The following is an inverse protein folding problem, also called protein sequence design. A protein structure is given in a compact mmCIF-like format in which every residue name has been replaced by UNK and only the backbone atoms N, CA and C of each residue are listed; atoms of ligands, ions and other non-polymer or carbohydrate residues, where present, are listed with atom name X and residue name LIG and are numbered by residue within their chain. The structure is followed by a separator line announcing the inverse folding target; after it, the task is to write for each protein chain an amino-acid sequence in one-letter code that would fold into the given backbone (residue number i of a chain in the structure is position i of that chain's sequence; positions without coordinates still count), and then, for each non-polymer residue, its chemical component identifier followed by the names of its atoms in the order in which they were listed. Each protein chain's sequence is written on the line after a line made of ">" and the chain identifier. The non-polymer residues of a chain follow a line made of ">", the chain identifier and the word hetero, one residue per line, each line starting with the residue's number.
data_IF_950855258603
#
_entry.id   IF_950855258603
#
_cell.length_a   1.000
_cell.length_b   1.000
_cell.length_c   1.000
_cell.angle_alpha   90.00
_cell.angle_beta   90.00
_cell.angle_gamma   90.00
#
_symmetry.space_group_name_H-M   'P 1'
#
loop_
_entity.id
_entity.type
_entity.pdbx_description
1 polymer ?
#
# COMPACT_ATOMS: atom_id res chain seq x y z
N UNK A 1 16.61 -4.86 -21.05
CA UNK A 1 15.39 -6.08 -20.15
C UNK A 1 14.03 -5.45 -20.48
N UNK A 2 13.29 -6.80 -20.94
CA UNK A 2 11.71 -6.38 -21.57
C UNK A 2 11.24 -7.17 -20.54
N UNK A 3 9.66 -6.75 -19.39
CA UNK A 3 9.55 -7.00 -18.40
C UNK A 3 8.06 -6.69 -18.68
N UNK A 4 7.13 -8.02 -18.66
CA UNK A 4 5.75 -7.94 -18.67
C UNK A 4 5.00 -8.36 -16.94
N UNK A 5 4.30 -6.90 -16.54
CA UNK A 5 3.95 -7.13 -15.18
C UNK A 5 2.28 -7.06 -15.59
N UNK A 6 1.81 -7.87 -14.65
CA UNK A 6 0.43 -9.14 -15.02
C UNK A 6 -0.64 -8.94 -13.37
N UNK A 7 -1.15 -7.98 -13.73
CA UNK A 7 -2.31 -7.69 -12.73
C UNK A 7 -3.81 -7.13 -12.92
N UNK A 8 -4.81 -7.22 -12.10
CA UNK A 8 -6.56 -7.31 -12.74
C UNK A 8 -6.78 -5.73 -12.98
N UNK A 9 -5.78 -5.16 -11.96
CA UNK A 9 -6.39 -3.34 -12.51
C UNK A 9 -4.90 -2.80 -12.72
N UNK A 10 -4.81 -2.08 -13.14
CA UNK A 10 -3.09 -0.49 -13.12
C UNK A 10 -3.97 1.01 -13.12
N UNK A 11 -3.02 1.50 -12.77
CA UNK A 11 -3.15 3.23 -12.79
C UNK A 11 -2.98 3.73 -14.25
N UNK A 12 -3.80 4.44 -14.95
CA UNK A 12 -4.81 5.57 -14.23
C UNK A 12 -6.58 5.48 -14.11
N UNK A 13 -6.82 3.60 -14.32
CA UNK A 13 -8.25 3.37 -14.55
C UNK A 13 -8.42 3.31 -12.78
N UNK A 14 -7.91 2.56 -11.99
CA UNK A 14 -7.89 2.38 -10.88
C UNK A 14 -6.89 3.06 -10.40
N UNK A 15 -7.07 3.84 -9.09
CA UNK A 15 -5.85 4.01 -8.10
C UNK A 15 -6.26 3.48 -6.53
N UNK A 16 -5.08 2.53 -6.63
CA UNK A 16 -5.31 1.79 -5.34
C UNK A 16 -3.47 1.63 -4.78
N UNK A 17 -3.38 0.95 -3.56
CA UNK A 17 -1.94 0.59 -3.87
C UNK A 17 -1.33 -0.15 -4.28
N UNK A 18 -1.82 -1.08 -4.52
CA UNK A 18 -1.37 -2.39 -5.64
C UNK A 18 -1.09 -1.25 -7.18
N UNK A 19 -1.75 -0.78 -7.43
CA UNK A 19 -1.73 -0.11 -8.74
C UNK A 19 -0.66 1.16 -8.69
N UNK A 20 -0.25 1.79 -7.37
CA UNK A 20 0.98 2.63 -7.55
C UNK A 20 2.15 1.74 -7.30
N UNK A 21 2.07 0.83 -6.50
CA UNK A 21 3.08 -0.07 -6.55
C UNK A 21 3.68 -0.48 -7.90
N UNK A 22 2.70 -1.13 -9.03
CA UNK A 22 3.19 -1.20 -10.38
C UNK A 22 3.97 -0.09 -11.18
N UNK A 23 2.94 1.10 -10.53
CA UNK A 23 3.06 1.95 -11.52
C UNK A 23 4.67 2.96 -11.14
N UNK A 24 5.11 2.42 -9.83
CA UNK A 24 6.27 3.07 -9.07
C UNK A 24 7.40 1.65 -9.49
N UNK A 25 7.54 0.60 -9.77
CA UNK A 25 7.98 -0.02 -10.66
C UNK A 25 8.46 -0.16 -11.80
N UNK A 26 7.41 0.52 -12.89
CA UNK A 26 7.20 0.28 -13.51
C UNK A 26 8.36 1.70 -14.36
N UNK A 27 7.80 3.24 -13.88
CA UNK A 27 8.03 4.49 -14.15
C UNK A 27 9.99 4.36 -13.65
N UNK A 28 10.41 3.85 -12.70
CA UNK A 28 11.23 3.87 -11.43
C UNK A 28 12.26 3.10 -12.39
N UNK A 29 12.03 1.55 -13.18
CA UNK A 29 12.76 0.97 -13.68
C UNK A 29 13.40 1.77 -14.92
N UNK A 30 12.30 2.03 -15.67
CA UNK A 30 12.38 2.64 -16.96
C UNK A 30 13.90 3.22 -17.02
N UNK A 31 13.90 4.12 -16.18
CA UNK A 31 15.32 5.34 -15.56
C UNK A 31 16.58 4.37 -16.02
N UNK A 32 16.33 3.15 -15.93
CA UNK A 32 17.35 1.75 -15.64
C UNK A 32 17.72 1.48 -16.53
N UNK A 33 16.80 1.48 -17.69
CA UNK A 33 16.59 0.93 -19.29
C UNK A 33 15.88 -0.36 -19.37
N UNK A 34 14.54 -0.79 -18.34
CA UNK A 34 13.69 -1.55 -18.29
C UNK A 34 12.83 -1.39 -19.14
N UNK A 35 12.36 -1.90 -20.15
CA UNK A 35 11.24 -1.62 -21.05
C UNK A 35 10.12 -2.26 -20.18
N UNK A 36 8.80 -1.89 -19.65
CA UNK A 36 7.89 -2.86 -19.25
C UNK A 36 6.35 -2.33 -20.31
N UNK A 37 6.09 -3.82 -19.98
CA UNK A 37 4.38 -3.41 -20.26
C UNK A 37 3.75 -3.94 -19.44
N UNK A 38 2.44 -3.15 -19.39
CA UNK A 38 1.40 -3.90 -18.12
C UNK A 38 0.07 -4.59 -18.90
N UNK A 39 -0.08 -5.94 -18.69
CA UNK A 39 -1.26 -7.06 -19.24
C UNK A 39 -2.38 -6.61 -17.93
N UNK A 40 -3.37 -5.85 -17.60
CA UNK A 40 -4.45 -5.86 -17.09
C UNK A 40 -5.68 -6.00 -17.51
N UNK A 41 -6.54 -6.36 -16.63
CA UNK A 41 -8.12 -5.65 -17.00
C UNK A 41 -9.28 -4.64 -16.86
N UNK A 42 -9.94 -4.46 -17.73
CA UNK A 42 -10.61 -3.24 -17.87
C UNK A 42 -12.13 -3.72 -18.17
N UNK A 43 -13.02 -2.59 -17.48
CA UNK A 43 -14.69 -2.81 -17.75
C UNK A 43 -15.04 -2.60 -19.21
N UNK A 44 -13.98 -1.39 -19.81
CA UNK A 44 -14.21 -1.08 -21.18
C UNK A 44 -13.26 -1.91 -21.84
N UNK A 45 -14.02 -1.99 -23.61
CA UNK A 45 -13.00 -2.77 -24.13
C UNK A 45 -12.17 -0.83 -25.02
N UNK A 46 -11.04 -1.30 -24.97
CA UNK A 46 -9.83 -0.25 -24.50
C UNK A 46 -8.96 -0.26 -25.11
N UNK A 47 -8.31 0.14 -26.36
CA UNK A 47 -7.10 -0.25 -27.20
C UNK A 47 -6.23 0.16 -26.57
N UNK A 48 -4.59 -0.80 -26.79
CA UNK A 48 -3.38 -0.32 -25.83
C UNK A 48 -3.35 0.77 -25.98
N UNK A 49 -2.59 1.75 -24.83
CA UNK A 49 -2.34 3.38 -24.77
C UNK A 49 -0.69 3.18 -23.81
N UNK A 50 -0.31 3.96 -24.01
CA UNK A 50 0.64 4.55 -22.98
C UNK A 50 0.62 5.58 -21.94
N UNK A 51 0.63 5.30 -20.28
CA UNK A 51 0.78 5.84 -19.84
C UNK A 51 2.36 6.48 -18.99
N UNK A 52 2.86 7.43 -18.34
CA UNK A 52 3.69 8.02 -18.29
C UNK A 52 5.07 6.69 -18.87
N UNK A 53 5.04 6.97 -20.20
CA UNK A 53 6.14 6.21 -21.23
C UNK A 53 6.53 4.45 -20.76
N UNK A 54 5.27 3.62 -19.98
CA UNK A 54 4.86 2.72 -20.01
C UNK A 54 3.49 1.77 -20.88
N UNK A 55 3.57 1.43 -21.66
CA UNK A 55 2.60 0.51 -22.73
C UNK A 55 1.61 -0.21 -21.38
N UNK A 56 0.07 -0.01 -21.76
CA UNK A 56 -1.16 -0.34 -21.02
C UNK A 56 -1.22 -1.22 -21.93
N UNK A 57 -1.84 -2.79 -21.26
CA UNK A 57 -2.31 -3.24 -22.59
C UNK A 57 -3.63 -3.73 -21.85
N UNK A 58 -5.17 -3.12 -21.75
CA UNK A 58 -6.03 -3.39 -21.03
C UNK A 58 -6.70 -4.83 -22.41
N UNK A 59 -7.46 -5.73 -21.07
CA UNK A 59 -8.13 -6.72 -21.75
C UNK A 59 -9.41 -6.67 -20.79
N UNK A 60 -10.87 -6.42 -21.67
CA UNK A 60 -12.00 -6.31 -21.51
C UNK A 60 -12.79 -7.87 -20.72
N UNK A 61 -12.66 -7.26 -19.90
CA UNK A 61 -13.57 -8.40 -18.39
C UNK A 61 -14.95 -9.12 -19.11
N UNK A 62 -14.96 -10.79 -18.79
CA UNK A 62 -15.41 -10.93 -19.30
C UNK A 62 -16.83 -11.65 -18.29
N UNK A 63 -16.25 -11.60 -17.59
CA UNK A 63 -17.30 -12.00 -16.00
C UNK A 63 -16.45 -11.42 -14.68
N UNK A 64 -17.29 -11.10 -14.00
CA UNK A 64 -16.27 -10.74 -12.54
C UNK A 64 -17.22 -11.76 -11.26
N UNK A 65 -16.11 -12.42 -10.47
CA UNK A 65 -17.03 -12.95 -9.17
C UNK A 65 -15.70 -12.53 -7.74
N UNK A 66 -16.49 -12.21 -7.30
CA UNK A 66 -15.95 -11.81 -5.96
C UNK A 66 -14.48 -10.87 -6.25
N UNK A 67 -14.65 -9.91 -6.87
CA UNK A 67 -13.58 -9.04 -7.08
C UNK A 67 -12.37 -9.96 -8.11
N UNK A 68 -12.62 -10.58 -8.47
CA UNK A 68 -12.24 -11.25 -9.60
C UNK A 68 -12.65 -11.77 -10.70
N UNK A 69 -11.99 -10.75 -11.52
CA UNK A 69 -11.95 -10.72 -12.88
C UNK A 69 -11.18 -11.39 -13.74
N UNK A 70 -12.00 -12.35 -14.77
CA UNK A 70 -11.72 -13.02 -16.10
C UNK A 70 -11.88 -12.28 -17.24
N UNK A 71 -11.23 -13.19 -17.80
CA UNK A 71 -11.60 -12.72 -19.97
C UNK A 71 -10.68 -13.78 -20.69
N UNK A 72 -11.11 -14.38 -21.48
CA UNK A 72 -10.95 -15.65 -22.17
C UNK A 72 -9.49 -15.00 -23.37
N UNK A 73 -9.74 -13.74 -23.75
CA UNK A 73 -8.72 -12.99 -24.32
C UNK A 73 -7.31 -12.65 -23.30
N UNK A 74 -7.43 -12.65 -22.04
CA UNK A 74 -6.59 -12.53 -21.02
C UNK A 74 -5.29 -13.70 -21.64
N UNK A 75 -5.97 -14.81 -21.89
CA UNK A 75 -4.72 -16.11 -22.12
C UNK A 75 -4.03 -15.87 -23.46
N UNK A 76 -4.71 -15.28 -24.39
CA UNK A 76 -4.61 -15.27 -25.71
C UNK A 76 -3.33 -13.62 -25.98
N UNK A 77 -3.41 -12.92 -24.71
CA UNK A 77 -2.74 -11.41 -24.97
C UNK A 77 -1.44 -12.20 -24.31
N UNK A 78 -1.92 -13.01 -23.26
CA UNK A 78 -0.68 -13.10 -22.10
C UNK A 78 0.08 -13.98 -22.92
N UNK A 79 0.14 -15.08 -23.98
CA UNK A 79 1.04 -15.92 -24.40
C UNK A 79 1.86 -14.74 -25.53
N UNK A 80 1.14 -13.94 -25.90
CA UNK A 80 1.78 -12.63 -26.92
C UNK A 80 2.95 -12.36 -26.59
N UNK A 81 2.48 -11.45 -24.81
CA UNK A 81 3.39 -10.58 -24.63
C UNK A 81 4.36 -11.67 -23.96
N UNK A 82 4.03 -12.97 -23.21
CA UNK A 82 5.21 -13.44 -22.78
C UNK A 82 6.13 -13.68 -24.01
N UNK A 83 6.12 -13.74 -25.23
CA UNK A 83 7.10 -13.97 -26.58
C UNK A 83 7.91 -12.81 -26.32
N UNK A 84 7.23 -11.85 -25.99
CA UNK A 84 8.08 -10.58 -26.43
C UNK A 84 9.19 -10.28 -24.72
N UNK A 85 8.93 -10.82 -23.81
CA UNK A 85 9.00 -9.92 -22.45
C UNK A 85 10.46 -10.93 -22.06
N UNK A 86 11.64 -10.99 -21.79
CA UNK A 86 12.66 -11.78 -21.25
C UNK A 86 11.83 -12.04 -19.63
N UNK A 87 11.34 -11.31 -18.97
CA UNK A 87 10.92 -11.63 -17.46
C UNK A 87 9.33 -11.51 -17.18
N UNK A 88 8.56 -12.24 -16.62
CA UNK A 88 7.32 -12.07 -16.22
C UNK A 88 6.88 -11.82 -14.79
N UNK A 89 6.35 -10.47 -14.17
CA UNK A 89 6.47 -10.07 -13.16
C UNK A 89 5.02 -9.98 -12.55
N UNK A 90 4.19 -11.00 -11.76
CA UNK A 90 3.11 -11.41 -11.40
C UNK A 90 2.85 -10.67 -9.95
N UNK A 91 1.83 -9.87 -10.29
CA UNK A 91 1.21 -9.51 -8.13
C UNK A 91 -0.18 -10.10 -7.92
N UNK A 92 0.14 -10.42 -6.50
CA UNK A 92 -0.50 -11.37 -5.99
C UNK A 92 -1.33 -10.52 -4.65
N UNK A 93 -2.52 -10.69 -4.08
CA UNK A 93 -3.38 -11.87 -4.74
C UNK A 93 -4.35 -11.37 -6.17
N UNK A 94 -4.48 -12.11 -7.07
CA UNK A 94 -5.23 -12.62 -8.03
C UNK A 94 -5.67 -13.66 -8.61
N UNK A 95 -6.23 -14.80 -8.17
CA UNK A 95 -6.94 -16.03 -8.80
C UNK A 95 -6.94 -16.19 -10.02
N UNK A 96 -7.13 -15.67 -11.24
CA UNK A 96 -7.06 -14.94 -12.47
C UNK A 96 -5.42 -14.96 -13.19
N UNK A 97 -4.78 -14.19 -12.36
CA UNK A 97 -3.36 -14.18 -12.62
C UNK A 97 -2.80 -15.32 -12.45
N UNK A 98 -2.68 -16.09 -11.11
CA UNK A 98 -2.13 -17.37 -10.85
C UNK A 98 -3.13 -18.41 -12.11
N UNK A 99 -3.59 -18.26 -12.55
CA UNK A 99 -4.82 -19.64 -13.77
C UNK A 99 -3.92 -18.90 -15.21
N UNK A 100 -3.73 -18.03 -15.46
CA UNK A 100 -2.97 -17.72 -16.64
C UNK A 100 -1.59 -17.87 -16.59
N UNK A 101 -0.94 -17.87 -15.42
CA UNK A 101 0.49 -18.67 -15.17
C UNK A 101 0.70 -19.96 -16.07
N UNK A 102 -0.41 -20.34 -15.72
CA UNK A 102 -0.26 -22.02 -16.55
C UNK A 102 0.44 -21.88 -17.81
N UNK A 103 -0.64 -20.68 -18.47
CA UNK A 103 -0.30 -20.22 -20.15
C UNK A 103 1.22 -20.29 -20.21
N UNK A 104 2.18 -20.19 -20.02
CA UNK A 104 3.52 -19.49 -19.80
C UNK A 104 4.00 -20.79 -20.48
N UNK A 105 3.75 -20.55 -21.63
CA UNK A 105 4.69 -22.10 -22.43
C UNK A 105 6.30 -21.25 -22.97
N UNK A 106 5.84 -20.64 -22.75
CA UNK A 106 7.69 -20.00 -23.06
C UNK A 106 8.67 -20.40 -22.13
N UNK A 107 8.17 -20.68 -20.46
CA UNK A 107 8.81 -20.99 -19.65
C UNK A 107 10.02 -19.73 -18.88
N UNK A 108 9.32 -18.96 -19.22
CA UNK A 108 10.04 -17.41 -19.01
C UNK A 108 10.60 -17.14 -17.78
N UNK A 109 11.38 -16.88 -17.06
CA UNK A 109 11.80 -16.61 -15.41
C UNK A 109 10.64 -15.47 -15.35
N UNK A 110 9.99 -15.69 -14.00
CA UNK A 110 9.35 -15.10 -13.71
C UNK A 110 9.46 -14.86 -12.00
N UNK A 111 8.72 -14.04 -11.18
CA UNK A 111 8.71 -13.54 -9.88
C UNK A 111 6.79 -12.92 -9.77
N UNK A 112 6.74 -12.65 -8.45
CA UNK A 112 5.92 -12.28 -7.72
C UNK A 112 6.04 -11.19 -6.94
N UNK A 113 5.39 -10.47 -6.68
CA UNK A 113 5.23 -9.29 -5.70
C UNK A 113 4.08 -9.81 -4.59
N UNK A 114 4.04 -10.15 -3.79
CA UNK A 114 3.24 -10.51 -2.75
C UNK A 114 2.71 -9.54 -1.96
N UNK A 115 1.51 -9.32 -2.25
CA UNK A 115 0.93 -7.79 -1.89
C UNK A 115 0.14 -8.15 -0.08
N UNK A 116 -0.62 -9.40 0.20
CA UNK A 116 -1.39 -9.53 0.94
C UNK A 116 -1.90 -11.07 1.01
N UNK A 117 -2.16 -11.79 2.57
CA UNK A 117 -2.47 -12.74 2.06
C UNK A 117 -3.70 -12.39 1.78
N UNK A 118 -4.97 -13.82 1.48
CA UNK A 118 -6.05 -13.77 1.16
C UNK A 118 -6.81 -13.96 2.70
N UNK A 119 -7.10 -13.24 3.02
CA UNK A 119 -8.20 -13.11 4.34
C UNK A 119 -9.14 -13.18 4.82
N UNK A 120 -9.84 -12.71 3.54
CA UNK A 120 -11.41 -13.17 3.56
C UNK A 120 -11.70 -14.61 2.47
N UNK A 121 -13.31 -15.13 2.75
CA UNK A 121 -13.64 -16.28 1.61
C UNK A 121 -13.28 -17.48 1.89
N UNK A 122 -13.19 -18.07 3.57
CA UNK A 122 -12.45 -18.95 3.40
C UNK A 122 -12.88 -20.23 2.77
N UNK A 123 -13.84 -20.69 2.39
CA UNK A 123 -14.73 -21.60 0.96
C UNK A 123 -13.99 -21.54 -0.21
N UNK A 124 -14.21 -20.17 -0.48
CA UNK A 124 -13.28 -19.80 -1.84
C UNK A 124 -11.90 -20.27 -2.15
N UNK A 125 -11.48 -19.93 -0.61
CA UNK A 125 -9.57 -19.78 -0.16
C UNK A 125 -9.56 -21.62 -0.46
N UNK A 126 -10.29 -22.52 -0.02
CA UNK A 126 -9.99 -23.68 -0.29
C UNK A 126 -9.87 -24.42 -1.24
N UNK A 127 -10.74 -24.28 -2.34
CA UNK A 127 -10.76 -24.84 -3.35
C UNK A 127 -9.42 -23.73 -4.29
N UNK A 128 -9.24 -22.70 -4.02
CA UNK A 128 -7.84 -21.98 -4.97
C UNK A 128 -7.10 -22.52 -4.36
N UNK A 129 -6.57 -23.01 -3.08
CA UNK A 129 -5.33 -23.52 -2.58
C UNK A 129 -4.43 -24.43 -3.33
N UNK A 130 -5.23 -24.64 -4.23
CA UNK A 130 -4.04 -26.17 -4.95
C UNK A 130 -3.54 -24.94 -6.19
N UNK A 131 -4.12 -24.03 -6.90
CA UNK A 131 -3.76 -23.16 -7.98
C UNK A 131 -2.67 -22.47 -7.37
N UNK A 132 -2.97 -21.92 -6.36
CA UNK A 132 -1.79 -20.67 -5.33
C UNK A 132 -1.02 -21.82 -5.18
N UNK A 133 -1.14 -23.08 -4.82
CA UNK A 133 0.17 -23.61 -4.25
C UNK A 133 1.28 -23.55 -5.45
N UNK A 134 0.39 -24.33 -6.36
CA UNK A 134 0.78 -24.61 -8.07
C UNK A 134 1.71 -23.27 -8.39
N UNK A 135 0.79 -22.07 -8.51
CA UNK A 135 1.54 -20.86 -8.95
C UNK A 135 2.82 -20.36 -8.04
N UNK A 136 2.78 -20.77 -6.98
CA UNK A 136 4.04 -20.33 -6.25
C UNK A 136 5.29 -21.19 -6.17
N UNK A 137 5.09 -22.71 -6.26
CA UNK A 137 5.67 -23.41 -6.66
C UNK A 137 6.44 -23.21 -7.78
N UNK A 138 5.85 -22.69 -9.17
CA UNK A 138 6.15 -22.19 -10.04
C UNK A 138 7.12 -21.45 -10.20
N UNK A 139 6.51 -19.70 -9.62
CA UNK A 139 7.49 -18.58 -9.55
C UNK A 139 9.27 -18.80 -9.12
N UNK A 140 9.84 -18.49 -9.36
CA UNK A 140 11.45 -18.36 -9.24
C UNK A 140 11.71 -17.57 -8.20
N UNK A 141 11.20 -16.51 -7.68
CA UNK A 141 11.11 -15.53 -6.73
C UNK A 141 10.07 -15.23 -6.58
N UNK A 142 9.70 -14.75 -4.79
CA UNK A 142 8.21 -14.21 -4.71
C UNK A 142 9.31 -13.05 -3.73
N UNK A 143 8.87 -11.63 -3.88
CA UNK A 143 9.11 -10.47 -3.43
C UNK A 143 8.00 -9.81 -2.57
N UNK A 144 8.55 -10.37 -1.16
CA UNK A 144 7.60 -9.64 -0.32
C UNK A 144 7.63 -8.37 0.28
N UNK A 145 6.69 -7.53 0.76
CA UNK A 145 6.79 -6.08 0.87
C UNK A 145 7.36 -5.95 2.21
N UNK A 146 8.14 -6.89 3.34
CA UNK A 146 8.62 -5.99 4.58
C UNK A 146 8.92 -7.69 5.06
N UNK A 147 10.10 -7.69 6.02
CA UNK A 147 10.92 -8.43 6.51
C UNK A 147 9.39 -9.18 7.76
N UNK A 148 9.15 -8.50 8.42
CA UNK A 148 7.80 -9.04 9.07
C UNK A 148 6.58 -9.22 8.43
N UNK A 149 6.36 -9.67 7.40
CA UNK A 149 5.37 -9.89 6.68
C UNK A 149 6.30 -10.69 6.16
N UNK A 150 7.03 -11.14 5.84
CA UNK A 150 7.81 -12.39 5.01
C UNK A 150 8.09 -12.97 6.43
N UNK A 151 8.47 -13.02 7.65
CA UNK A 151 8.24 -13.74 8.57
C UNK A 151 7.07 -14.52 9.51
N UNK A 152 6.12 -13.52 8.76
CA UNK A 152 4.71 -13.91 9.67
C UNK A 152 3.98 -14.61 9.33
N UNK A 153 3.87 -14.09 7.70
CA UNK A 153 2.93 -15.13 6.87
C UNK A 153 3.34 -16.61 6.73
N UNK A 154 2.23 -17.36 6.89
CA UNK A 154 2.30 -18.90 7.00
C UNK A 154 2.77 -19.41 5.47
N UNK A 155 1.74 -18.21 4.15
CA UNK A 155 2.51 -18.95 3.40
C UNK A 155 4.01 -19.00 3.16
N UNK A 156 4.41 -17.23 2.76
CA UNK A 156 5.64 -17.48 2.80
C UNK A 156 6.70 -18.21 3.38
N UNK A 157 6.34 -18.16 4.71
CA UNK A 157 7.35 -19.14 5.48
C UNK A 157 7.47 -20.11 4.88
N UNK A 158 6.43 -20.84 3.70
CA UNK A 158 6.83 -22.19 3.13
C UNK A 158 7.39 -22.20 1.84
N UNK A 159 7.65 -21.49 1.38
CA UNK A 159 8.77 -20.52 0.37
C UNK A 159 10.05 -19.93 0.72
N UNK A 160 10.31 -19.86 1.79
CA UNK A 160 10.91 -19.15 2.23
C UNK A 160 12.55 -18.79 1.82
N UNK A 161 13.34 -20.05 0.83
CA UNK A 161 14.12 -20.49 0.13
C UNK A 161 13.77 -19.57 -1.24
N UNK A 162 12.96 -19.10 -1.62
CA UNK A 162 12.32 -18.01 -3.22
C UNK A 162 12.23 -16.68 -2.22
N UNK A 163 11.94 -16.63 -1.40
CA UNK A 163 11.41 -14.84 -0.76
C UNK A 163 12.59 -14.23 -0.53
N UNK A 164 12.34 -13.03 -1.35
CA UNK A 164 13.36 -11.69 -1.05
C UNK A 164 12.70 -10.53 -0.69
N UNK A 165 13.21 -9.79 0.11
CA UNK A 165 12.19 -8.33 0.44
C UNK A 165 12.91 -7.11 -0.56
N UNK A 166 11.52 -6.70 -0.63
CA UNK A 166 11.90 -5.39 -1.10
C UNK A 166 10.43 -4.49 -0.86
N UNK A 167 11.53 -3.56 0.33
CA UNK A 167 9.85 -2.55 1.12
C UNK A 167 9.22 -1.51 -0.41
N UNK A 168 7.95 -1.50 0.04
CA UNK A 168 6.99 -0.32 -0.71
C UNK A 168 7.80 0.98 -0.68
N UNK A 169 8.07 1.56 -1.61
CA UNK A 169 8.55 2.95 -1.74
C UNK A 169 7.17 3.64 -2.69
N UNK A 170 7.75 5.05 -2.37
CA UNK A 170 6.87 6.59 -3.15
C UNK A 170 7.42 7.58 -4.04
N UNK A 171 7.19 8.39 -4.67
CA UNK A 171 7.96 8.67 -5.19
C UNK A 171 7.41 10.10 -5.38
N UNK A 172 7.79 10.84 -4.18
CA UNK A 172 8.26 12.20 -3.62
C UNK A 172 7.67 13.77 -4.91
N UNK A 173 8.16 12.89 -5.85
CA UNK A 173 8.15 14.03 -6.89
C UNK A 173 6.76 14.18 -7.56
N UNK A 174 5.87 13.17 -7.35
CA UNK A 174 4.37 12.85 -7.66
C UNK A 174 3.34 13.86 -6.67
N UNK A 175 3.58 14.00 -5.84
CA UNK A 175 3.08 14.65 -4.76
C UNK A 175 2.88 16.40 -4.86
N UNK A 176 2.01 17.14 -5.28
CA UNK A 176 1.90 17.95 -5.50
C UNK A 176 2.39 19.31 -4.37
N UNK A 177 2.87 19.74 -4.89
CA UNK A 177 3.21 21.22 -3.35
C UNK A 177 1.64 22.16 -3.66
N UNK A 178 0.94 22.11 -2.29
CA UNK A 178 -0.27 22.82 -1.81
C UNK A 178 0.33 24.31 -2.17
N UNK A 179 -0.71 24.90 -2.52
CA UNK A 179 -1.17 26.53 -2.42
C UNK A 179 -0.80 26.86 -1.27
N UNK A 180 -0.86 28.03 -0.60
CA UNK A 180 -0.40 28.61 0.69
C UNK A 180 -2.23 28.96 1.02
N UNK A 181 -2.89 29.29 0.02
CA UNK A 181 -4.40 29.45 0.22
C UNK A 181 -5.08 27.89 0.80
N UNK A 182 -4.60 26.93 0.04
CA UNK A 182 -5.47 25.32 0.63
C UNK A 182 -4.88 25.24 1.65
N UNK A 183 -3.60 25.66 2.18
CA UNK A 183 -3.13 25.07 3.81
C UNK A 183 -3.73 26.32 4.71
N UNK A 184 -4.07 27.67 4.18
CA UNK A 184 -4.60 28.51 4.87
C UNK A 184 -6.22 28.04 5.38
N UNK A 185 -6.66 27.61 3.78
CA UNK A 185 -8.27 27.08 3.47
C UNK A 185 -8.33 25.69 5.21
N UNK A 186 -7.49 24.70 4.77
CA UNK A 186 -7.62 23.83 5.99
C UNK A 186 -7.22 24.46 7.64
N UNK A 187 -6.12 25.28 7.64
CA UNK A 187 -6.21 25.89 8.88
C UNK A 187 -7.07 26.40 9.52
N UNK A 188 -7.72 26.99 8.88
CA UNK A 188 -9.25 27.70 9.43
C UNK A 188 -10.12 26.70 9.51
N UNK A 189 -10.15 25.48 8.73
CA UNK A 189 -11.23 24.74 8.70
C UNK A 189 -11.14 23.98 10.43
N UNK A 190 -9.68 23.30 9.66
CA UNK A 190 -9.41 21.90 11.00
C UNK A 190 -8.58 22.23 11.83
N UNK A 191 -7.88 23.74 12.25
CA UNK A 191 -6.26 23.99 13.16
C UNK A 191 -5.29 23.78 12.65
N UNK A 192 -4.41 23.33 13.53
CA UNK A 192 -2.98 23.43 13.22
C UNK A 192 -2.49 22.06 14.83
N UNK A 193 -1.88 21.17 14.15
CA UNK A 193 -1.40 20.51 15.43
C UNK A 193 -2.22 19.25 15.59
N UNK A 194 -3.15 18.73 15.15
CA UNK A 194 -3.89 17.73 14.94
C UNK A 194 -3.11 16.36 14.96
N UNK A 195 -3.68 15.01 15.35
CA UNK A 195 -3.49 14.06 14.82
C UNK A 195 -3.92 13.47 13.77
N UNK A 196 -3.28 13.53 12.89
CA UNK A 196 -3.81 13.02 11.48
C UNK A 196 -4.34 11.66 11.23
N UNK A 197 -5.10 10.64 10.54
CA UNK A 197 -5.20 9.63 9.76
C UNK A 197 -5.92 10.08 8.34
N UNK A 198 -5.36 9.49 7.22
CA UNK A 198 -5.45 9.14 5.90
C UNK A 198 -5.87 7.69 5.23
N UNK A 199 -7.04 7.68 5.18
CA UNK A 199 -7.13 6.17 4.40
C UNK A 199 -8.63 5.89 3.77
N UNK A 200 -8.84 4.78 3.29
CA UNK A 200 -10.28 4.76 3.34
C UNK A 200 -10.59 3.83 4.29
N UNK A 201 -11.67 4.33 4.51
CA UNK A 201 -12.70 3.74 5.93
C UNK A 201 -13.24 2.11 6.31
N UNK A 202 -12.32 1.65 6.02
CA UNK A 202 -12.54 0.10 6.46
C UNK A 202 -12.13 -0.39 8.09
N UNK A 203 -13.24 -1.50 8.25
CA UNK A 203 -13.25 -2.26 9.63
C UNK A 203 -11.73 -2.15 10.13
N UNK A 204 -10.67 -3.23 9.42
CA UNK A 204 -9.59 -3.66 9.65
C UNK A 204 -8.41 -1.83 10.62
N UNK A 205 -9.07 -0.82 9.70
CA UNK A 205 -8.32 0.57 9.94
C UNK A 205 -8.38 0.39 11.78
N UNK A 206 -9.42 0.41 12.28
CA UNK A 206 -9.16 0.75 13.86
C UNK A 206 -9.37 1.57 14.19
N UNK A 207 -10.55 2.64 13.45
CA UNK A 207 -10.77 3.47 13.62
C UNK A 207 -11.86 4.08 15.08
N UNK A 208 -12.13 2.47 15.50
CA UNK A 208 -12.76 2.50 16.62
C UNK A 208 -12.30 2.84 18.02
N UNK A 209 -10.98 2.04 17.76
CA UNK A 209 -9.74 2.76 18.77
C UNK A 209 -9.14 3.96 18.69
N UNK A 210 -9.28 4.82 17.51
CA UNK A 210 -8.70 6.06 17.90
C UNK A 210 -9.93 6.72 18.25
N UNK A 211 -11.00 6.67 17.94
CA UNK A 211 -12.33 7.58 18.27
C UNK A 211 -12.34 7.40 19.76
N UNK A 212 -12.12 6.02 20.55
CA UNK A 212 -12.06 6.33 21.87
C UNK A 212 -10.79 6.37 22.11
N UNK A 213 -9.72 6.63 22.03
CA UNK A 213 -8.54 7.66 22.30
C UNK A 213 -8.46 8.94 22.33
N UNK A 214 -9.41 9.63 21.35
CA UNK A 214 -9.48 10.76 21.58
C UNK A 214 -10.69 11.43 22.41
N UNK A 215 -11.74 10.37 22.71
CA UNK A 215 -12.26 10.31 23.93
C UNK A 215 -12.13 10.13 25.13
N UNK A 216 -10.63 9.87 25.46
CA UNK A 216 -9.87 9.73 26.45
C UNK A 216 -9.63 10.68 26.84
N UNK A 217 -8.20 11.22 25.82
CA UNK A 217 -7.22 12.14 25.88
C UNK A 217 -7.86 13.93 25.64
N UNK A 218 -8.87 13.81 24.98
CA UNK A 218 -9.63 15.05 24.59
C UNK A 218 -8.36 15.58 23.08
N UNK A 219 -7.52 15.35 22.64
CA UNK A 219 -6.84 15.26 21.51
C UNK A 219 -7.14 15.70 20.50
N UNK A 220 -6.94 16.84 19.59
CA UNK A 220 -7.33 16.71 18.22
C UNK A 220 -7.19 16.15 17.18
N UNK A 221 -8.21 15.44 16.71
CA UNK A 221 -8.40 14.63 15.13
C UNK A 221 -8.31 14.74 14.34
N UNK A 222 -7.80 14.66 13.25
CA UNK A 222 -8.65 14.57 12.22
C UNK A 222 -8.64 13.51 10.75
N UNK A 223 -9.69 12.62 10.49
CA UNK A 223 -10.00 11.64 10.01
C UNK A 223 -9.93 12.65 8.30
N UNK A 224 -9.29 11.88 7.60
CA UNK A 224 -9.37 11.95 6.19
C UNK A 224 -9.76 10.89 5.33
N UNK A 225 -10.61 10.64 4.68
CA UNK A 225 -11.23 9.35 3.68
C UNK A 225 -12.46 9.63 3.67
N UNK A 226 -12.87 8.32 3.05
CA UNK A 226 -14.47 7.43 2.73
C UNK A 226 -14.26 5.98 2.59
N UNK A 227 -15.55 5.66 2.88
CA UNK A 227 -15.27 3.96 3.09
C UNK A 227 -16.55 3.67 3.72
N UNK A 228 -16.73 2.48 4.03
CA UNK A 228 -17.94 1.23 4.38
C UNK A 228 -18.16 1.98 5.79
N UNK A 229 -17.27 2.24 6.47
CA UNK A 229 -17.31 2.61 7.76
C UNK A 229 -17.63 3.90 8.36
N UNK A 230 -17.70 4.67 7.24
CA UNK A 230 -18.45 6.22 7.68
C UNK A 230 -19.54 6.53 8.48
N UNK A 231 -20.05 5.84 8.31
CA UNK A 231 -21.88 5.99 8.77
C UNK A 231 -21.30 5.93 10.17
N UNK A 232 -21.03 4.52 10.92
CA UNK A 232 -20.55 4.17 12.01
C UNK A 232 -19.70 5.21 12.41
N UNK A 233 -18.88 5.94 12.12
CA UNK A 233 -17.27 7.16 12.45
C UNK A 233 -18.74 8.48 13.07
N UNK A 234 -19.29 8.71 12.40
CA UNK A 234 -20.34 9.68 12.07
C UNK A 234 -21.39 10.07 13.46
N UNK A 235 -21.81 8.52 13.78
CA UNK A 235 -22.68 8.10 14.58
C UNK A 235 -21.95 7.85 15.96
N UNK A 236 -20.62 7.48 16.04
CA UNK A 236 -20.06 7.34 17.32
C UNK A 236 -19.36 8.56 17.35
N UNK A 237 -19.38 9.76 16.86
CA UNK A 237 -18.61 10.95 16.93
C UNK A 237 -19.87 11.57 17.60
N UNK A 238 -21.04 11.77 17.12
CA UNK A 238 -22.06 12.74 17.37
C UNK A 238 -22.53 12.02 19.01
N UNK A 239 -22.53 10.43 19.06
CA UNK A 239 -23.33 9.92 20.56
C UNK A 239 -22.67 10.13 21.90
N UNK A 240 -20.97 10.06 21.51
CA UNK A 240 -20.45 10.84 22.17
C UNK A 240 -19.83 12.58 22.12
N UNK A 241 -20.75 13.45 21.46
CA UNK A 241 -20.44 14.49 21.54
C UNK A 241 -18.66 14.62 21.34
N UNK A 242 -17.78 14.51 20.60
CA UNK A 242 -16.35 14.70 20.23
C UNK A 242 -16.17 15.38 19.75
N UNK A 243 -16.60 16.70 19.78
CA UNK A 243 -15.49 18.46 19.17
C UNK A 243 -14.46 18.59 18.69
N UNK A 244 -13.71 17.49 19.56
CA UNK A 244 -12.06 17.74 19.39
C UNK A 244 -12.17 16.70 17.87
N UNK A 245 -13.01 16.28 17.03
CA UNK A 245 -12.41 14.99 16.21
C UNK A 245 -13.39 15.34 14.90
N UNK A 246 -12.71 15.62 14.08
CA UNK A 246 -13.03 16.23 12.59
C UNK A 246 -13.12 15.24 11.53
N UNK A 247 -14.02 14.57 10.88
CA UNK A 247 -14.70 13.57 9.99
C UNK A 247 -14.22 14.63 8.42
N UNK A 248 -13.36 14.77 7.64
CA UNK A 248 -13.32 15.72 6.57
C UNK A 248 -13.71 15.36 5.13
N UNK A 249 -13.74 13.60 5.30
CA UNK A 249 -14.54 13.09 3.97
C UNK A 249 -13.35 12.65 2.81
N UNK A 250 -13.70 12.24 1.87
CA UNK A 250 -12.59 12.19 0.65
C UNK A 250 -12.14 13.52 0.04
N UNK A 251 -10.32 13.15 0.40
CA UNK A 251 -9.76 14.43 0.21
C UNK A 251 -8.38 14.47 -1.52
N UNK A 252 -8.40 15.48 -1.75
CA UNK A 252 -7.19 15.77 -3.05
C UNK A 252 -6.16 15.18 -2.87
N UNK A 253 -4.70 15.00 -3.54
CA UNK A 253 -3.93 14.93 -3.47
C UNK A 253 -3.42 16.33 -2.48
N UNK A 254 -2.94 17.45 -3.26
CA UNK A 254 -3.16 18.86 -2.68
C UNK A 254 -3.62 18.77 -1.33
N UNK A 255 -4.66 18.36 -1.14
CA UNK A 255 -5.50 18.87 0.59
C UNK A 255 -4.69 17.45 1.50
N UNK A 256 -4.33 16.44 1.27
CA UNK A 256 -4.15 15.53 1.87
C UNK A 256 -2.17 16.36 2.52
N UNK A 257 -1.54 16.70 1.23
CA UNK A 257 -0.11 17.27 1.56
C UNK A 257 -0.28 18.70 2.96
N UNK A 258 -1.48 19.39 2.39
CA UNK A 258 -1.85 20.14 3.37
C UNK A 258 -2.21 19.92 4.85
N UNK A 259 -3.04 18.62 4.76
CA UNK A 259 -2.86 18.16 5.89
C UNK A 259 -1.55 17.55 6.83
N UNK A 260 -0.99 17.08 5.67
CA UNK A 260 0.29 16.59 6.54
C UNK A 260 0.82 17.47 7.35
N UNK A 261 0.75 18.66 6.45
CA UNK A 261 2.08 20.06 6.49
C UNK A 261 1.39 20.74 8.00
N UNK A 262 -0.04 20.92 7.91
CA UNK A 262 -0.70 21.38 9.23
C UNK A 262 -0.71 20.37 10.50
N UNK A 263 -0.62 19.06 10.90
CA UNK A 263 -0.62 17.86 11.28
C UNK A 263 1.01 18.05 12.31
N UNK A 264 0.25 17.57 13.43
CA UNK A 264 1.64 17.35 15.00
C UNK A 264 2.38 15.49 14.57
N UNK A 265 1.36 14.72 14.41
CA UNK A 265 1.73 13.53 14.23
C UNK A 265 0.80 12.75 13.29
N UNK A 266 1.05 11.37 12.92
CA UNK A 266 0.47 10.43 11.75
C UNK A 266 0.02 9.39 12.65
N UNK A 267 -1.19 9.21 12.60
CA UNK A 267 -2.23 7.80 13.63
C UNK A 267 -2.16 6.79 13.02
N UNK A 268 -2.04 5.59 12.85
CA UNK A 268 -2.40 4.63 11.89
C UNK A 268 -3.07 3.27 12.81
N UNK A 269 -4.06 3.37 13.55
CA UNK A 269 -4.81 2.55 14.40
C UNK A 269 -5.28 0.99 13.65
N UNK A 270 -4.75 0.52 12.57
CA UNK A 270 -5.02 -0.94 11.88
C UNK A 270 -4.67 -1.81 12.52
N UNK A 271 -5.60 -2.69 13.12
CA UNK A 271 -5.54 -3.60 14.05
C UNK A 271 -5.91 -5.01 13.37
N UNK A 272 -5.79 -5.16 12.26
CA UNK A 272 -5.83 -6.89 11.60
C UNK A 272 -5.12 -6.52 10.35
N UNK A 273 -4.13 -8.26 10.28
CA UNK A 273 -3.59 -8.17 9.68
C UNK A 273 -3.51 -8.17 7.81
N UNK A 274 -4.70 -7.73 8.02
CA UNK A 274 -5.81 -7.31 6.58
C UNK A 274 -4.52 -5.71 5.91
N UNK A 275 -4.48 -4.92 6.77
CA UNK A 275 -3.44 -4.43 6.23
C UNK A 275 -1.99 -4.99 6.29
N UNK A 276 -1.65 -5.17 5.28
CA UNK A 276 -0.32 -5.53 4.66
C UNK A 276 1.26 -4.67 4.80
N UNK A 277 0.82 -3.28 4.74
CA UNK A 277 2.03 -2.14 4.87
C UNK A 277 1.64 -1.16 5.29
N UNK A 278 0.70 -0.47 4.75
CA UNK A 278 0.42 1.35 5.16
C UNK A 278 1.62 2.17 4.37
N UNK A 279 0.74 2.33 2.96
CA UNK A 279 1.39 3.70 2.22
C UNK A 279 1.34 4.68 2.77
N UNK A 280 0.02 5.49 3.42
CA UNK A 280 0.17 6.01 3.99
C UNK A 280 1.11 6.62 5.46
N UNK A 281 1.79 5.66 5.74
CA UNK A 281 2.82 5.79 7.09
C UNK A 281 4.21 6.02 6.09
N UNK A 282 4.19 5.79 4.93
CA UNK A 282 5.63 6.54 4.16
C UNK A 282 5.47 7.65 4.08
N UNK A 283 3.68 8.43 3.34
CA UNK A 283 3.26 9.71 3.44
C UNK A 283 3.93 10.28 4.49
N UNK A 284 3.36 9.65 5.57
CA UNK A 284 3.71 10.71 6.60
C UNK A 284 5.26 10.78 7.17
N UNK A 285 6.08 10.05 6.58
CA UNK A 285 7.91 9.82 7.05
C UNK A 285 8.30 11.16 6.07
N UNK A 286 7.39 10.63 4.55
CA UNK A 286 7.90 11.72 3.49
C UNK A 286 8.05 13.33 3.99
N UNK A 287 6.94 13.95 4.74
CA UNK A 287 6.70 14.71 5.51
C UNK A 287 7.06 14.85 7.26
N UNK A 288 7.97 14.32 7.43
CA UNK A 288 8.50 14.37 8.93
C UNK A 288 7.60 14.39 9.80
N UNK A 289 6.85 13.47 9.94
CA UNK A 289 5.30 13.28 10.89
C UNK A 289 6.40 12.39 11.52
N UNK A 290 6.09 12.06 13.27
CA UNK A 290 6.08 11.10 13.85
C UNK A 290 5.18 10.13 14.03
N UNK A 291 5.03 8.87 13.93
CA UNK A 291 4.12 8.20 13.62
C UNK A 291 3.52 7.42 14.79
N UNK A 292 2.23 7.51 15.27
CA UNK A 292 1.50 6.35 16.45
C UNK A 292 1.06 5.35 15.70
N UNK A 293 1.48 3.85 15.15
CA UNK A 293 1.11 2.28 15.38
C UNK A 293 0.81 1.66 15.84
N UNK A 294 -0.31 1.03 15.65
CA UNK A 294 -0.51 -0.91 16.15
C UNK A 294 0.32 -1.64 15.46
N UNK A 295 1.10 -2.74 16.77
CA UNK A 295 1.92 -3.53 16.34
C UNK A 295 0.93 -5.25 15.64
N UNK A 296 0.86 -5.17 14.62
CA UNK A 296 0.16 -6.00 13.63
C UNK A 296 0.71 -7.28 13.34
N UNK A 297 2.09 -7.24 13.68
CA UNK A 297 3.12 -8.35 13.01
C UNK A 297 3.27 -7.48 11.15
N UNK A 298 2.58 -6.92 10.37
CA UNK A 298 3.26 -6.52 9.17
C UNK A 298 4.14 -5.59 8.33
N UNK A 299 4.25 -4.77 7.85
CA UNK A 299 4.92 -3.67 7.01
C UNK A 299 4.71 -2.89 7.84
N UNK A 300 3.61 -2.31 8.56
CA UNK A 300 3.76 -1.33 9.58
C UNK A 300 4.49 -1.16 10.46
N UNK A 301 4.46 -2.17 10.89
CA UNK A 301 6.04 -2.44 12.09
C UNK A 301 7.03 -2.35 11.30
N UNK A 302 7.22 -2.37 9.85
CA UNK A 302 8.58 -2.31 9.31
C UNK A 302 8.93 -1.02 9.43
N UNK A 303 7.72 0.01 8.80
CA UNK A 303 7.72 1.12 8.60
C UNK A 303 7.88 2.29 10.04
N UNK A 304 7.13 1.98 10.80
CA UNK A 304 7.33 2.91 12.30
C UNK A 304 8.32 2.09 12.86
N UNK A 305 9.16 2.44 13.49
CA UNK A 305 10.44 1.66 14.75
C UNK A 305 9.92 2.51 15.52
N UNK A 306 9.39 1.65 16.93
CA UNK A 306 9.31 2.30 18.11
C UNK A 306 10.26 2.76 18.84
N UNK A 307 10.06 4.14 18.97
CA UNK A 307 11.15 4.85 20.23
C UNK A 307 11.93 5.69 18.80
N UNK A 308 11.70 5.55 17.88
CA UNK A 308 12.71 5.44 16.66
C UNK A 308 11.85 6.87 15.77
N UNK A 309 10.86 6.37 15.29
CA UNK A 309 10.38 6.88 14.15
C UNK A 309 9.25 7.62 14.67
N UNK A 310 8.69 7.14 15.67
CA UNK A 310 7.22 7.08 16.58
C UNK A 310 7.21 5.88 17.62
N UNK A 311 5.96 6.10 17.70
CA UNK A 311 5.42 4.68 19.00
C UNK A 311 4.70 3.93 18.15
N UNK A 312 5.07 2.44 18.82
CA UNK A 312 3.81 1.36 18.17
C UNK A 312 3.15 0.58 19.72
N UNK A 313 1.99 0.73 19.69
CA UNK A 313 1.19 0.06 20.25
C UNK A 313 0.74 -1.04 20.27
N UNK A 314 0.08 -2.03 21.43
CA UNK A 314 -0.39 -2.84 21.28
C UNK A 314 -1.62 -2.80 20.33
N UNK A 315 -2.25 -3.69 19.31
CA UNK A 315 -3.49 -3.32 18.33
C UNK A 315 -4.94 -3.88 19.00
N UNK A 316 -5.62 -2.94 18.84
CA UNK A 316 -7.14 -2.61 19.54
C UNK A 316 -6.96 -2.23 21.12
N UNK A 317 -5.88 -1.61 21.33
CA UNK A 317 -5.72 -1.15 22.67
C UNK A 317 -6.15 0.47 22.66
N UNK A 318 -7.12 0.95 23.05
CA UNK A 318 -7.66 2.46 23.11
C UNK A 318 -6.42 3.02 23.87
N UNK A 319 -6.76 2.74 25.25
CA UNK A 319 -5.63 3.33 26.11
C UNK A 319 -4.24 3.44 25.81
N UNK A 320 -3.44 2.32 25.29
CA UNK A 320 -2.30 2.65 25.16
C UNK A 320 -2.17 3.56 23.91
N UNK A 321 -3.13 3.26 23.20
CA UNK A 321 -2.90 4.55 21.63
C UNK A 321 -3.17 6.11 22.77
N UNK A 322 -4.16 6.03 23.56
CA UNK A 322 -4.55 7.58 24.22
C UNK A 322 -3.11 8.29 24.66
N UNK A 323 -2.55 7.22 25.56
CA UNK A 323 -1.26 7.54 26.50
C UNK A 323 0.30 7.75 25.43
N UNK A 324 0.18 6.84 24.14
CA UNK A 324 1.12 7.08 23.15
C UNK A 324 0.76 8.80 22.74
N UNK A 325 -0.33 9.26 22.05
CA UNK A 325 -0.79 10.57 21.84
C UNK A 325 -0.28 11.56 22.49
N UNK A 326 -0.93 11.81 23.94
CA UNK A 326 -0.21 12.14 25.24
C UNK A 326 1.24 12.36 25.35
N UNK A 327 1.82 11.20 24.70
CA UNK A 327 3.33 11.52 25.14
C UNK A 327 3.78 12.10 23.97
N UNK A 328 3.35 12.24 22.83
CA UNK A 328 3.44 12.78 21.60
C UNK A 328 3.33 14.52 22.37
N UNK A 329 2.32 14.50 22.26
CA UNK A 329 1.54 15.84 22.65
C UNK A 329 2.27 16.96 23.95
N UNK A 330 2.73 16.11 24.95
CA UNK A 330 3.69 16.68 25.86
C UNK A 330 5.17 16.88 26.17
N UNK A 331 5.49 16.39 24.70
CA UNK A 331 6.84 16.50 24.31
C UNK A 331 7.33 16.52 23.25
N UNK A 332 7.91 17.85 23.00
CA UNK A 332 8.25 18.64 21.83
C UNK A 332 8.94 18.32 21.11
N UNK A 333 10.35 17.95 22.14
CA UNK A 333 11.24 17.32 21.73
C UNK A 333 11.48 15.61 20.84
N UNK A 334 10.95 15.45 21.59
CA UNK A 334 10.44 13.96 21.51
C UNK A 334 9.74 13.78 19.73
N UNK A 335 8.44 14.50 19.59
CA UNK A 335 7.97 15.12 18.50
C UNK A 335 9.05 15.31 17.24
N UNK A 336 9.90 16.56 17.85
CA UNK A 336 10.73 16.91 16.66
C UNK A 336 11.72 15.71 16.23
N UNK A 337 12.20 14.82 17.10
CA UNK A 337 13.27 14.06 16.64
C UNK A 337 12.77 12.72 15.90
N UNK A 338 11.39 12.41 16.24
CA UNK A 338 10.65 11.18 15.95
C UNK A 338 10.57 11.94 14.13
N UNK A 339 10.24 13.24 14.35
CA UNK A 339 9.82 13.42 12.79
C UNK A 339 11.18 13.64 11.70
N UNK A 340 12.08 13.68 12.45
CA UNK A 340 14.03 14.00 12.07
C UNK A 340 13.99 12.41 11.65
N UNK A 341 13.95 11.51 12.31
CA UNK A 341 14.22 10.16 12.28
C UNK A 341 13.48 9.46 10.72
N UNK A 342 11.92 10.20 11.04
CA UNK A 342 10.48 9.54 10.25
C UNK A 342 11.34 10.13 8.84
N UNK A 343 11.72 11.12 8.58
CA UNK A 343 11.85 11.55 7.18
C UNK A 343 13.74 11.21 6.46
N UNK A 344 14.46 10.90 7.56
CA UNK A 344 15.58 9.80 7.07
C UNK A 344 15.16 8.21 6.58
N UNK A 345 14.60 7.79 7.17
CA UNK A 345 14.19 6.74 7.14
C UNK A 345 13.15 6.75 5.59
N UNK A 346 12.75 8.07 5.54
CA UNK A 346 11.61 7.55 4.06
C UNK A 346 13.04 7.84 3.19
N UNK A 347 13.88 8.49 3.46
CA UNK A 347 15.45 9.06 1.99
C UNK A 347 15.55 7.49 2.25
N UNK A 348 16.16 6.80 3.14
CA UNK A 348 17.03 5.58 3.42
C UNK A 348 16.33 4.43 2.50
N UNK A 349 15.21 4.41 2.80
CA UNK A 349 14.31 2.81 2.83
C UNK A 349 13.48 2.96 1.74
N UNK A 350 12.55 4.08 1.19
CA UNK A 350 11.27 4.06 1.28
C UNK A 350 11.49 4.95 -0.35
N UNK A 351 12.65 5.70 -1.15
CA UNK A 351 12.35 6.33 -2.39
C UNK A 351 12.24 5.52 -3.58
N UNK A 352 11.59 5.52 -4.62
CA UNK A 352 11.69 5.09 -6.02
C UNK A 352 12.81 4.83 -6.59
N UNK A 353 13.69 5.89 -6.35
CA UNK A 353 15.12 5.62 -6.90
C UNK A 353 15.81 4.03 -6.53
N UNK A 354 15.91 3.58 -5.16
CA UNK A 354 16.15 2.40 -4.24
C UNK A 354 15.42 1.55 -4.70
N UNK A 355 13.88 1.44 -4.47
CA UNK A 355 12.73 0.47 -5.19
C UNK A 355 13.15 -0.20 -6.70
N UNK A 356 13.63 1.01 -7.33
CA UNK A 356 14.27 0.70 -8.76
C UNK A 356 15.06 0.02 -8.94
N UNK A 357 16.03 0.38 -8.48
CA UNK A 357 17.40 -0.55 -7.89
C UNK A 357 17.23 -1.89 -7.72
N UNK A 358 16.65 -2.14 -6.64
CA UNK A 358 16.28 -3.07 -5.95
C UNK A 358 15.68 -4.05 -6.89
N UNK A 359 14.46 -3.82 -7.97
CA UNK A 359 13.94 -4.59 -9.13
C UNK A 359 14.96 -4.91 -10.03
N UNK A 360 15.61 -3.71 -10.68
CA UNK A 360 16.94 -4.17 -11.71
C UNK A 360 17.73 -5.47 -11.42
N UNK A 361 17.83 -5.21 -9.80
CA UNK A 361 19.29 -5.60 -9.41
C UNK A 361 18.39 -7.74 -9.22
N UNK A 362 17.02 -7.56 -9.14
CA UNK A 362 16.69 -9.16 -9.11
C UNK A 362 16.38 -9.22 -10.32
N UNK A 363 15.67 -8.66 -10.89
CA UNK A 363 15.51 -8.85 -12.55
C UNK A 363 16.48 -9.25 -13.06
N UNK A 364 17.88 -8.94 -13.11
CA UNK A 364 19.53 -9.58 -13.57
C UNK A 364 19.65 -10.78 -12.79
N UNK A 365 19.58 -10.91 -11.44
CA UNK A 365 20.13 -12.32 -10.69
C UNK A 365 18.62 -13.61 -11.79
N UNK A 366 17.74 -12.93 -11.87
CA UNK A 366 16.27 -13.91 -12.42
C UNK A 366 17.22 -14.36 -13.63
N UNK A 367 17.75 -13.06 -14.33
CA UNK A 367 18.25 -14.09 -15.63
C UNK A 367 19.10 -14.48 -15.94
N UNK A 368 20.19 -14.65 -14.98
CA UNK A 368 21.56 -15.17 -15.02
C UNK A 368 21.11 -16.92 -14.11
N UNK A 369 20.25 -17.49 -13.95
CA UNK A 369 19.65 -18.52 -12.92
C UNK A 369 19.54 -19.34 -14.36
#
# INVERSE_FOLDING_TARGET
>A
MKVLQVYRTCYPETNGGVEQVIRFIASGTRTLGVETKILTLSDNDVPPYSCEGTEIIPVKKTFEVSSNGFALKLISEFKKLSEWADIIHYHYPWPSGDLISLFNATRKPCLVTYHSDIVKQKLLKILYKPLENHFLNQVNIIVATSPQYAQTSTNLQKYKNKVRVIPLAIDEATYPTPLSSTIDQWRDKVGEGFFLFVGVLRYYKGLDYLLEAARINNLPVVIAGDGPERVKIEDYISKHNLDNVKLVGFISEEDKVALHLLSKAFVFPSHLRSEAFGISLIEAQMYSKPIISSDIGTGSSYVNINDETGLVVPPADSQSFSDAMLKIENNVDLCKTFGINSRARFEQEFTTQRYAQSYVTLYRELLEQ
#
